data_IF_377245600736
#
_entry.id   IF_377245600736
#
_cell.length_a   1.000
_cell.length_b   1.000
_cell.length_c   1.000
_cell.angle_alpha   90.00
_cell.angle_beta   90.00
_cell.angle_gamma   90.00
#
_symmetry.space_group_name_H-M   'P 1'
#
loop_
_entity.id
_entity.type
_entity.pdbx_description
1 polymer ?
#
# COMPACT_ATOMS: atom_id res chain seq x y z
N UNK A 1 -0.14 -16.77 -11.71
CA UNK A 1 0.71 -16.81 -10.86
C UNK A 1 -0.51 -16.63 -9.45
N UNK A 2 -0.76 -18.33 -8.83
CA UNK A 2 -1.60 -17.86 -7.47
C UNK A 2 -0.62 -17.39 -6.64
N UNK A 3 -1.73 -16.35 -5.82
CA UNK A 3 -0.87 -15.72 -4.34
C UNK A 3 -1.43 -16.71 -3.56
N UNK A 4 0.13 -16.79 -2.46
CA UNK A 4 -0.34 -17.88 -1.74
C UNK A 4 -0.55 -17.09 -0.28
N UNK A 5 -1.54 -17.11 0.39
CA UNK A 5 -1.75 -16.25 1.47
C UNK A 5 -1.75 -17.22 2.63
N UNK A 6 -1.16 -16.82 3.99
CA UNK A 6 -0.43 -17.49 5.11
C UNK A 6 -1.00 -16.88 6.26
N UNK A 7 -1.88 -17.66 7.10
CA UNK A 7 -2.93 -17.02 8.03
C UNK A 7 -1.87 -17.07 9.32
N UNK A 8 -2.16 -15.54 9.77
CA UNK A 8 -1.60 -15.31 11.05
C UNK A 8 -1.49 -16.20 11.91
N UNK A 9 0.07 -16.38 13.07
CA UNK A 9 -0.05 -17.27 14.24
C UNK A 9 -1.62 -16.08 15.09
N UNK A 10 -1.47 -17.39 16.50
CA UNK A 10 -2.59 -16.76 17.68
C UNK A 10 -2.00 -15.76 18.53
N UNK A 11 -0.52 -15.65 18.74
CA UNK A 11 0.53 -15.29 19.38
C UNK A 11 1.53 -15.12 19.14
N UNK A 12 2.42 -14.02 18.90
CA UNK A 12 3.64 -13.38 18.86
C UNK A 12 3.54 -12.38 19.12
N UNK A 13 5.06 -11.34 19.27
CA UNK A 13 5.60 -10.14 19.50
C UNK A 13 4.92 -9.06 18.75
N UNK A 14 4.94 -7.82 19.09
CA UNK A 14 3.61 -7.17 18.39
C UNK A 14 4.60 -6.80 17.17
N UNK A 15 6.02 -6.70 16.92
CA UNK A 15 6.15 -6.05 15.57
C UNK A 15 6.29 -7.60 14.28
N UNK A 16 6.60 -8.65 14.99
CA UNK A 16 6.17 -10.19 14.39
C UNK A 16 4.55 -9.94 13.86
N UNK A 17 3.65 -9.75 14.72
CA UNK A 17 2.11 -9.75 14.48
C UNK A 17 1.90 -8.70 12.99
N UNK A 18 2.44 -7.45 13.35
CA UNK A 18 2.44 -6.29 12.72
C UNK A 18 2.80 -6.53 11.29
N UNK A 19 3.84 -6.86 11.12
CA UNK A 19 4.50 -7.35 9.97
C UNK A 19 3.43 -8.59 9.12
N UNK A 20 3.31 -9.56 10.30
CA UNK A 20 2.44 -10.87 9.47
C UNK A 20 1.23 -10.28 8.52
N UNK A 21 0.14 -9.48 9.77
CA UNK A 21 -0.81 -8.88 9.63
C UNK A 21 -0.76 -8.16 8.38
N UNK A 22 -0.01 -7.32 8.11
CA UNK A 22 0.64 -6.92 6.67
C UNK A 22 0.80 -7.21 5.57
N UNK A 23 1.55 -7.96 5.34
CA UNK A 23 1.44 -9.35 4.56
C UNK A 23 0.16 -9.80 3.99
N UNK A 24 -0.53 -10.42 5.00
CA UNK A 24 -1.74 -11.12 5.23
C UNK A 24 -2.63 -10.16 4.09
N UNK A 25 -2.57 -8.93 4.39
CA UNK A 25 -3.96 -8.09 3.74
C UNK A 25 -3.63 -7.99 2.52
N UNK A 26 -2.24 -7.42 2.27
CA UNK A 26 -1.36 -7.44 0.85
C UNK A 26 -2.09 -8.47 0.20
N UNK A 27 -1.44 -9.94 0.51
CA UNK A 27 -2.41 -11.09 -0.53
C UNK A 27 -3.71 -11.10 -0.57
N UNK A 28 -4.22 -10.83 0.53
CA UNK A 28 -5.51 -10.79 0.45
C UNK A 28 -6.23 -9.83 -0.72
N UNK A 29 -5.43 -8.84 -1.11
CA UNK A 29 -5.43 -8.22 -2.35
C UNK A 29 -5.42 -8.47 -3.31
N UNK A 30 -3.83 -8.95 -3.40
CA UNK A 30 -3.51 -9.32 -4.61
C UNK A 30 -4.22 -10.74 -4.75
N UNK A 31 -4.96 -11.74 -4.47
CA UNK A 31 -5.89 -12.54 -4.64
C UNK A 31 -7.65 -12.54 -5.01
N UNK A 32 -7.49 -10.98 -4.72
CA UNK A 32 -9.00 -10.40 -5.41
C UNK A 32 -9.07 -9.74 -6.56
N UNK A 33 -7.74 -9.96 -6.80
CA UNK A 33 -7.54 -9.48 -8.35
C UNK A 33 -6.80 -10.64 -9.20
N UNK A 34 -6.52 -11.89 -8.84
CA UNK A 34 -6.35 -13.09 -9.56
C UNK A 34 -6.97 -13.37 -10.50
N UNK A 35 -6.54 -13.58 -11.64
CA UNK A 35 -7.56 -14.34 -12.72
C UNK A 35 -8.26 -13.05 -13.69
N UNK A 36 -8.30 -11.76 -13.03
CA UNK A 36 -9.02 -10.93 -14.01
C UNK A 36 -8.27 -10.16 -14.81
N UNK A 37 -8.50 -9.88 -16.03
CA UNK A 37 -7.95 -9.02 -16.87
C UNK A 37 -8.42 -7.62 -16.73
N UNK A 38 -7.22 -6.86 -17.42
CA UNK A 38 -7.08 -5.03 -17.18
C UNK A 38 -8.75 -5.26 -17.26
N UNK A 39 -9.21 -4.89 -18.14
CA UNK A 39 -10.70 -4.50 -18.60
C UNK A 39 -11.73 -4.66 -17.07
N UNK A 40 -11.70 -6.17 -16.33
CA UNK A 40 -12.38 -6.35 -15.71
C UNK A 40 -11.79 -5.68 -13.83
N UNK A 41 -10.48 -5.51 -14.12
CA UNK A 41 -9.98 -4.49 -12.57
C UNK A 41 -10.26 -3.43 -12.92
N UNK A 42 -10.51 -2.71 -14.15
CA UNK A 42 -10.51 -1.43 -14.19
C UNK A 42 -12.25 -0.97 -13.79
N UNK A 43 -13.59 -2.02 -13.65
CA UNK A 43 -14.54 -1.94 -13.90
C UNK A 43 -15.10 -1.74 -12.63
N UNK A 44 -16.01 -0.52 -13.03
CA UNK A 44 -16.30 -0.11 -11.69
C UNK A 44 -17.67 -0.47 -10.83
N UNK A 45 -17.55 -1.24 -10.17
CA UNK A 45 -18.68 -2.28 -10.39
C UNK A 45 -20.04 -1.94 -9.20
N UNK A 46 -19.54 -0.63 -8.33
CA UNK A 46 -20.16 -0.27 -7.60
C UNK A 46 -20.53 1.78 -7.71
N UNK A 47 -21.42 1.16 -8.75
CA UNK A 47 -21.67 2.91 -9.03
C UNK A 47 -22.99 3.86 -8.16
N UNK A 48 -22.88 4.70 -7.84
CA UNK A 48 -21.50 5.84 -8.24
C UNK A 48 -20.76 5.35 -7.77
N UNK A 49 -19.90 5.34 -7.29
CA UNK A 49 -18.52 5.56 -6.97
C UNK A 49 -17.50 4.85 -7.92
N UNK A 50 -16.95 6.18 -8.22
CA UNK A 50 -15.45 5.19 -9.18
C UNK A 50 -14.45 4.36 -8.69
N UNK A 51 -14.69 3.81 -7.65
CA UNK A 51 -13.44 2.64 -6.73
C UNK A 51 -13.79 1.37 -7.63
N UNK A 52 -12.88 0.98 -8.59
CA UNK A 52 -12.38 -0.14 -9.29
C UNK A 52 -11.00 -1.00 -8.15
N UNK A 53 -11.28 -2.24 -8.71
CA UNK A 53 -9.74 -3.13 -7.57
C UNK A 53 -8.39 -2.51 -8.31
N UNK A 54 -8.55 -2.20 -9.84
CA UNK A 54 -7.69 -1.32 -10.24
C UNK A 54 -6.92 0.03 -9.20
N UNK A 55 -7.97 0.58 -9.37
CA UNK A 55 -7.41 2.35 -8.38
C UNK A 55 -7.83 1.82 -6.71
N UNK A 56 -8.12 0.84 -6.64
CA UNK A 56 -7.60 0.17 -4.67
C UNK A 56 -6.17 -0.01 -5.18
N UNK A 57 -5.48 -1.02 -6.16
CA UNK A 57 -4.14 -1.43 -5.97
C UNK A 57 -3.64 -0.50 -5.89
N UNK A 58 -3.53 0.69 -6.84
CA UNK A 58 -3.02 2.27 -6.98
C UNK A 58 -3.02 3.04 -5.90
N UNK A 59 -4.38 2.62 -4.77
CA UNK A 59 -4.51 3.67 -3.99
C UNK A 59 -3.30 3.02 -2.79
N UNK A 60 -3.57 1.79 -2.90
CA UNK A 60 -2.67 0.72 -1.89
C UNK A 60 -1.06 1.49 -1.88
N UNK A 61 -0.79 1.18 -3.29
CA UNK A 61 0.54 1.72 -3.42
C UNK A 61 1.22 2.84 -3.10
N UNK A 62 0.46 4.00 -3.71
CA UNK A 62 0.04 5.39 -2.82
C UNK A 62 0.46 5.39 -1.12
N UNK A 63 -0.62 4.67 -0.46
CA UNK A 63 -0.61 4.48 1.30
C UNK A 63 0.89 4.07 1.72
N UNK A 64 1.78 2.59 1.04
CA UNK A 64 2.79 2.16 1.28
C UNK A 64 3.81 3.33 1.00
N UNK A 65 4.04 4.05 -0.09
CA UNK A 65 5.27 5.34 -0.37
C UNK A 65 4.49 6.16 0.83
N UNK A 66 3.50 6.83 1.07
CA UNK A 66 3.05 7.56 2.22
C UNK A 66 4.00 7.55 3.25
N UNK A 67 3.21 6.13 3.68
CA UNK A 67 3.70 5.92 5.58
C UNK A 67 5.32 5.47 5.41
N UNK A 68 5.51 4.69 4.56
CA UNK A 68 6.92 4.34 4.96
C UNK A 68 8.15 5.20 4.56
N UNK A 69 7.91 5.39 3.23
CA UNK A 69 9.43 5.87 2.63
C UNK A 69 8.93 7.71 2.76
N UNK A 70 7.79 8.28 2.99
CA UNK A 70 8.05 9.76 3.17
C UNK A 70 7.54 10.39 4.59
N UNK A 71 7.11 9.64 5.33
CA UNK A 71 6.59 9.65 7.00
C UNK A 71 7.84 9.30 7.49
N UNK A 72 8.13 8.13 7.50
CA UNK A 72 8.83 7.45 8.44
C UNK A 72 10.80 7.24 7.92
N UNK A 73 10.39 7.38 6.84
CA UNK A 73 11.94 7.36 6.13
C UNK A 73 12.35 8.84 6.03
N UNK A 74 11.28 9.61 5.92
CA UNK A 74 11.23 10.78 6.00
C UNK A 74 12.09 11.85 4.43
N UNK A 75 11.94 10.70 3.21
CA UNK A 75 11.78 10.88 2.24
C UNK A 75 10.91 12.04 1.68
N UNK A 76 11.84 12.91 0.39
CA UNK A 76 11.47 14.07 -0.21
C UNK A 76 11.05 13.50 -1.36
N UNK A 77 10.17 12.66 -1.97
CA UNK A 77 9.89 12.37 -2.61
C UNK A 77 7.95 12.42 -2.94
N UNK A 78 7.93 12.52 -4.70
CA UNK A 78 6.16 12.72 -4.73
C UNK A 78 5.65 11.36 -4.57
N UNK A 79 4.12 11.90 -4.83
CA UNK A 79 3.37 10.76 -4.71
C UNK A 79 3.86 9.38 -5.53
N UNK A 80 3.08 8.17 -6.18
CA UNK A 80 3.57 7.59 -7.06
C UNK A 80 2.70 8.02 -8.30
N UNK A 81 1.45 8.19 -8.03
CA UNK A 81 0.99 9.06 -9.15
C UNK A 81 0.28 10.44 -9.26
N UNK A 82 0.76 11.49 -8.32
CA UNK A 82 0.60 12.65 -8.72
C UNK A 82 1.81 13.47 -8.31
N UNK A 83 2.32 13.71 -9.41
CA UNK A 83 3.29 14.96 -9.02
C UNK A 83 3.07 16.20 -8.16
N UNK A 84 1.98 16.93 -8.06
CA UNK A 84 0.95 17.36 -7.12
C UNK A 84 0.63 17.75 -6.02
N UNK A 85 0.77 15.95 -5.54
CA UNK A 85 0.71 15.64 -4.44
C UNK A 85 -1.05 15.61 -4.09
N UNK A 86 -2.06 15.31 -5.16
CA UNK A 86 -3.40 14.67 -5.11
C UNK A 86 -3.64 13.52 -4.61
N UNK A 87 -4.00 12.32 -3.51
CA UNK A 87 -4.18 11.41 -3.58
C UNK A 87 -5.50 10.80 -3.90
N UNK A 88 -6.26 11.60 -4.63
CA UNK A 88 -7.50 11.41 -5.58
C UNK A 88 -6.92 10.36 -6.82
N UNK A 89 -6.09 10.76 -7.06
CA UNK A 89 -5.08 10.51 -8.85
C UNK A 89 -5.25 8.86 -9.49
N UNK A 90 -4.87 8.34 -7.68
CA UNK A 90 -4.82 6.80 -7.42
C UNK A 90 -6.13 6.02 -8.25
N UNK A 91 -7.16 6.62 -7.61
CA UNK A 91 -8.33 6.01 -7.91
C UNK A 91 -8.95 5.71 -9.20
N UNK A 92 -7.79 6.72 -10.73
CA UNK A 92 -8.43 6.77 -11.73
C UNK A 92 -7.67 6.04 -12.44
N UNK A 93 -8.29 4.84 -12.51
CA UNK A 93 -7.68 2.72 -13.06
C UNK A 93 -7.96 3.36 -14.64
N UNK A 94 -8.70 4.96 -15.24
CA UNK A 94 -9.25 4.24 -16.31
C UNK A 94 -8.25 3.53 -17.60
N UNK A 95 -6.79 4.13 -17.77
CA UNK A 95 -5.81 4.00 -18.53
C UNK A 95 -4.75 3.08 -17.85
N UNK A 96 -4.92 2.69 -16.69
CA UNK A 96 -4.16 1.93 -16.21
C UNK A 96 -4.00 0.76 -16.38
N UNK A 97 -2.58 -0.17 -16.23
CA UNK A 97 -2.69 -1.20 -16.59
C UNK A 97 -2.64 -2.66 -15.13
N UNK A 98 -2.74 -3.65 -15.39
CA UNK A 98 -2.27 -4.80 -14.04
C UNK A 98 -0.59 -4.62 -14.14
N UNK A 99 0.15 -4.80 -15.19
CA UNK A 99 1.44 -5.01 -15.28
C UNK A 99 1.74 -3.45 -14.70
N UNK A 100 1.94 -2.60 -14.87
CA UNK A 100 2.39 -0.58 -14.35
C UNK A 100 1.90 -0.78 -12.78
N UNK A 101 0.25 -0.84 -12.69
CA UNK A 101 -0.06 -0.85 -11.49
C UNK A 101 0.70 -1.91 -10.23
N UNK A 102 0.96 -3.43 -10.35
CA UNK A 102 1.47 -3.82 -9.79
C UNK A 102 2.73 -4.29 -9.52
N UNK A 103 3.49 -3.70 -10.76
CA UNK A 103 4.84 -3.09 -10.60
C UNK A 103 5.13 -1.97 -9.56
N UNK A 104 4.09 -1.34 -9.58
CA UNK A 104 4.15 0.29 -8.92
C UNK A 104 3.93 -0.19 -7.18
N UNK A 105 3.12 -0.99 -6.62
CA UNK A 105 2.61 -1.38 -6.06
C UNK A 105 3.69 -2.52 -5.17
N UNK A 106 4.19 -3.45 -5.71
CA UNK A 106 5.48 -4.26 -5.46
C UNK A 106 6.12 -3.63 -4.65
N UNK A 107 7.13 -2.59 -5.93
CA UNK A 107 8.05 -1.85 -5.66
C UNK A 107 8.11 -1.05 -4.28
N UNK A 108 6.87 -0.71 -4.07
CA UNK A 108 6.61 0.16 -2.78
C UNK A 108 6.35 -0.67 -1.54
N UNK A 109 6.02 -2.22 -1.52
CA UNK A 109 6.30 -3.28 -0.80
C UNK A 109 7.18 -3.65 -0.21
N UNK A 110 8.09 -3.30 -1.49
CA UNK A 110 9.71 -3.92 -0.94
C UNK A 110 10.69 -2.83 -0.09
N UNK A 111 10.02 -1.47 -0.80
CA UNK A 111 10.68 -0.19 -0.06
C UNK A 111 9.86 -0.32 1.67
N UNK A 112 8.41 -0.79 1.71
CA UNK A 112 8.23 -0.72 3.01
C UNK A 112 8.88 -1.90 4.30
N UNK A 113 9.21 -2.88 3.51
CA UNK A 113 9.94 -4.11 4.19
C UNK A 113 11.41 -3.67 4.72
N UNK A 114 12.15 -2.99 3.48
CA UNK A 114 13.18 -3.06 4.33
C UNK A 114 13.32 -1.66 5.12
N UNK A 115 12.75 -0.62 5.21
CA UNK A 115 12.45 0.58 6.11
C UNK A 115 11.73 -0.07 7.15
N UNK A 116 10.51 -0.84 7.53
CA UNK A 116 10.34 -1.69 8.88
C UNK A 116 11.88 -2.61 9.43
N UNK A 117 12.40 -3.24 8.48
CA UNK A 117 13.63 -4.29 8.78
C UNK A 117 14.90 -3.23 9.66
N UNK A 118 14.95 -2.14 9.62
CA UNK A 118 15.73 -1.09 9.77
C UNK A 118 15.49 -0.03 11.05
N UNK A 119 14.00 -0.22 10.76
CA UNK A 119 13.55 0.56 11.77
C UNK A 119 13.83 0.08 13.46
N UNK A 120 14.42 0.54 14.37
CA UNK A 120 14.65 0.06 15.36
C UNK A 120 13.73 -0.65 16.57
N UNK A 121 12.73 0.11 16.72
CA UNK A 121 11.44 -0.28 17.46
C UNK A 121 10.08 -0.02 16.54
N UNK A 122 8.80 -0.57 16.70
CA UNK A 122 7.79 -0.17 16.01
C UNK A 122 7.36 1.70 16.66
N UNK A 123 7.98 1.47 18.56
CA UNK A 123 7.71 2.56 19.03
C UNK A 123 8.17 4.18 18.38
N UNK A 124 9.28 3.85 17.32
CA UNK A 124 9.69 5.04 16.54
C UNK A 124 8.69 6.37 15.99
N UNK A 125 8.80 7.49 16.66
CA UNK A 125 8.12 8.43 16.58
C UNK A 125 8.57 9.64 15.42
N UNK A 126 8.04 9.89 14.38
CA UNK A 126 8.19 10.67 13.20
C UNK A 126 6.99 12.05 12.81
N UNK A 127 7.13 12.97 12.41
CA UNK A 127 6.66 14.12 12.10
C UNK A 127 5.78 13.74 10.87
N UNK A 128 4.75 14.23 11.14
CA UNK A 128 3.84 14.12 9.83
C UNK A 128 3.16 15.70 9.56
N UNK A 129 4.11 16.05 8.33
CA UNK A 129 3.87 17.54 8.20
C UNK A 129 2.43 17.44 7.89
N UNK A 130 1.71 17.09 7.22
CA UNK A 130 0.26 16.87 6.52
C UNK A 130 -0.68 17.12 7.44
N UNK A 131 -0.71 16.44 8.70
CA UNK A 131 -1.28 16.64 10.15
C UNK A 131 -0.82 17.54 11.20
N UNK A 132 0.39 18.46 11.23
CA UNK A 132 1.00 18.84 12.31
C UNK A 132 0.89 17.94 13.35
N UNK A 133 1.12 16.23 13.38
CA UNK A 133 1.40 15.31 14.16
C UNK A 133 2.44 14.83 14.32
N UNK A 134 2.77 14.50 15.31
CA UNK A 134 3.67 13.37 15.90
C UNK A 134 3.18 12.22 15.56
N UNK A 135 3.67 11.36 14.30
CA UNK A 135 3.06 9.81 14.13
C UNK A 135 4.27 8.34 14.56
N UNK A 136 3.18 7.63 15.40
CA UNK A 136 4.22 6.81 15.49
C UNK A 136 4.74 5.36 14.77
N UNK A 137 5.66 4.70 14.49
CA UNK A 137 6.10 3.79 13.68
C UNK A 137 5.08 2.88 13.23
N UNK A 138 4.52 2.65 14.55
CA UNK A 138 3.48 1.23 15.34
C UNK A 138 1.88 1.64 14.81
N UNK A 139 1.78 2.27 13.93
CA UNK A 139 0.29 2.92 13.38
C UNK A 139 -0.48 3.58 14.18
#
# INVERSE_FOLDING_TARGET
MTTERIDPPLVGNERIMLRIFLDYHRATLAMKCDGLTDEELRCQSMPPSSLSLLGLVRHMAEVERNWFRRVINGEDIPLVWSEKGDFQVAYDASMATRAETFGAWQTEIEHSRRIEEAAESPDLVRHNERWTKICRCGW
#
